data_IF_603720062126
#
_entry.id   IF_603720062126
#
_cell.length_a   1.000
_cell.length_b   1.000
_cell.length_c   1.000
_cell.angle_alpha   90.00
_cell.angle_beta   90.00
_cell.angle_gamma   90.00
#
_symmetry.space_group_name_H-M   'P 1'
#
loop_
_entity.id
_entity.type
_entity.pdbx_description
1 polymer ?
#
# COMPACT_ATOMS: atom_id res chain seq x y z
N UNK A 1 54.45 65.02 -27.52
CA UNK A 1 53.42 63.99 -26.82
C UNK A 1 52.76 63.15 -26.96
N UNK A 2 52.93 61.86 -27.44
CA UNK A 2 52.00 60.94 -28.06
C UNK A 2 51.15 60.03 -26.64
N UNK A 3 49.71 60.03 -27.15
CA UNK A 3 48.99 59.31 -26.55
C UNK A 3 49.07 57.62 -26.83
N UNK A 4 49.79 56.79 -25.31
CA UNK A 4 49.45 55.64 -25.63
C UNK A 4 47.94 55.07 -25.91
N UNK A 5 47.77 54.21 -26.97
CA UNK A 5 46.77 53.35 -27.10
C UNK A 5 46.63 51.95 -25.96
N UNK A 6 46.01 52.21 -25.32
CA UNK A 6 45.86 50.70 -24.47
C UNK A 6 45.38 49.57 -25.11
N UNK A 7 45.78 48.83 -25.38
CA UNK A 7 45.17 47.38 -26.20
C UNK A 7 44.64 46.61 -24.82
N UNK A 8 43.12 46.63 -25.06
CA UNK A 8 42.60 45.26 -24.27
C UNK A 8 42.90 44.30 -25.07
N UNK A 9 43.35 43.27 -23.98
CA UNK A 9 43.35 42.05 -24.45
C UNK A 9 41.74 41.17 -24.48
N UNK A 10 41.58 41.32 -25.36
CA UNK A 10 40.45 39.88 -25.59
C UNK A 10 40.58 38.81 -25.03
N UNK A 11 40.34 38.16 -23.87
CA UNK A 11 40.66 36.94 -23.25
C UNK A 11 40.08 36.33 -24.53
N UNK A 12 40.08 35.42 -25.28
CA UNK A 12 39.41 34.40 -25.68
C UNK A 12 38.49 33.56 -25.11
N UNK A 13 37.60 34.05 -24.49
CA UNK A 13 36.95 32.68 -23.56
C UNK A 13 36.36 31.44 -24.64
N UNK A 14 37.00 30.67 -24.30
CA UNK A 14 37.23 29.09 -25.30
C UNK A 14 36.06 28.52 -24.76
N UNK A 15 34.82 28.55 -26.15
CA UNK A 15 33.64 28.18 -26.12
C UNK A 15 33.48 27.13 -25.71
N UNK A 16 33.01 26.33 -24.97
CA UNK A 16 32.33 25.27 -24.25
C UNK A 16 31.95 23.92 -25.63
N UNK A 17 32.00 25.06 -27.02
CA UNK A 17 32.20 23.89 -28.04
C UNK A 17 33.58 23.72 -28.32
N UNK A 18 34.49 24.41 -27.70
CA UNK A 18 35.93 23.61 -28.46
C UNK A 18 36.39 22.25 -27.63
N UNK A 19 35.66 21.40 -26.86
CA UNK A 19 36.09 20.45 -26.39
C UNK A 19 35.25 20.22 -26.48
N UNK A 20 35.21 18.43 -27.37
CA UNK A 20 34.31 17.42 -27.68
C UNK A 20 34.21 16.71 -26.48
N UNK A 21 35.40 16.59 -25.02
CA UNK A 21 34.81 15.95 -24.00
C UNK A 21 33.80 16.98 -22.70
N UNK A 22 33.71 17.90 -23.13
CA UNK A 22 33.14 19.16 -21.89
C UNK A 22 31.66 18.78 -22.97
N UNK A 23 31.38 19.08 -24.25
CA UNK A 23 30.33 18.73 -24.84
C UNK A 23 29.61 17.84 -24.72
N UNK A 24 30.01 16.40 -24.73
CA UNK A 24 29.65 15.35 -24.62
C UNK A 24 28.94 15.32 -23.16
N UNK A 25 30.04 15.90 -22.01
CA UNK A 25 29.91 15.98 -20.21
C UNK A 25 28.52 17.10 -20.58
N UNK A 26 28.58 17.41 -20.99
CA UNK A 26 27.39 18.93 -20.89
C UNK A 26 25.88 18.38 -21.26
N UNK A 27 26.19 17.78 -22.87
CA UNK A 27 25.07 17.05 -23.41
C UNK A 27 24.20 15.42 -22.53
N UNK A 28 25.27 15.35 -21.94
CA UNK A 28 24.65 14.17 -21.10
C UNK A 28 24.35 14.29 -19.50
N UNK A 29 24.54 15.50 -18.79
CA UNK A 29 24.03 15.91 -17.68
C UNK A 29 22.98 16.99 -18.19
N UNK A 30 22.73 17.56 -19.53
CA UNK A 30 21.76 18.10 -19.79
C UNK A 30 20.44 17.06 -20.39
N UNK A 31 20.86 15.85 -20.55
CA UNK A 31 19.39 14.61 -21.08
C UNK A 31 19.66 14.43 -19.52
N UNK A 32 20.02 14.08 -18.04
CA UNK A 32 20.04 13.69 -17.07
C UNK A 32 19.54 14.77 -16.21
N UNK A 33 18.72 16.17 -16.15
CA UNK A 33 18.28 17.23 -15.96
C UNK A 33 17.35 16.68 -16.88
N UNK A 34 16.79 16.54 -17.89
CA UNK A 34 15.83 16.67 -18.42
C UNK A 34 14.68 15.37 -17.84
N UNK A 35 15.14 14.19 -17.67
CA UNK A 35 14.69 12.76 -17.46
C UNK A 35 14.44 13.18 -15.63
N UNK A 36 15.20 14.12 -14.70
CA UNK A 36 14.73 14.05 -14.07
C UNK A 36 14.02 14.87 -13.70
N UNK A 37 13.63 15.92 -14.56
CA UNK A 37 12.41 17.14 -14.54
C UNK A 37 10.97 16.45 -15.03
N UNK A 38 11.55 15.35 -16.04
CA UNK A 38 9.54 15.13 -16.66
C UNK A 38 9.79 13.40 -16.05
N UNK A 39 10.16 13.15 -15.24
CA UNK A 39 10.21 11.53 -14.15
C UNK A 39 8.99 12.92 -13.01
N UNK A 40 7.90 12.45 -13.06
CA UNK A 40 7.20 12.61 -11.97
C UNK A 40 7.60 11.44 -10.96
N UNK A 41 8.02 11.67 -9.78
CA UNK A 41 8.27 10.43 -8.46
C UNK A 41 6.72 10.16 -8.25
N UNK A 42 6.58 9.04 -8.39
CA UNK A 42 5.17 8.38 -7.95
C UNK A 42 5.21 9.04 -6.27
N UNK A 43 4.73 9.74 -5.70
CA UNK A 43 4.93 9.95 -3.90
C UNK A 43 4.09 9.01 -2.84
N UNK A 44 5.12 8.61 -2.06
CA UNK A 44 4.54 7.57 -0.87
C UNK A 44 3.45 8.34 0.19
N UNK A 45 2.48 7.82 0.22
CA UNK A 45 1.40 8.02 0.85
C UNK A 45 0.18 7.16 0.60
N UNK A 46 -0.76 7.60 1.11
CA UNK A 46 -2.57 7.12 1.23
C UNK A 46 -3.25 7.42 0.73
N UNK A 47 -3.11 8.40 -0.33
CA UNK A 47 -4.47 8.99 -1.77
C UNK A 47 -3.93 7.91 -2.65
N UNK A 48 -5.22 7.97 -3.63
CA UNK A 48 -5.28 7.17 -4.60
C UNK A 48 -4.42 7.82 -5.56
N UNK A 49 -3.38 7.17 -6.10
CA UNK A 49 -2.37 7.13 -6.71
C UNK A 49 -1.26 7.45 -6.33
N UNK A 50 -0.80 7.52 -5.07
CA UNK A 50 0.48 7.11 -4.50
C UNK A 50 0.95 5.75 -4.14
N UNK A 51 2.12 5.18 -3.88
CA UNK A 51 2.79 4.29 -3.80
C UNK A 51 2.32 4.48 -2.35
N UNK A 52 2.10 3.19 -2.01
CA UNK A 52 1.91 2.67 -0.31
C UNK A 52 2.75 2.79 0.22
N UNK A 53 2.91 3.21 1.68
CA UNK A 53 3.46 3.01 2.52
C UNK A 53 4.23 2.01 2.93
N UNK A 54 5.57 1.87 3.40
CA UNK A 54 6.37 0.45 4.17
C UNK A 54 5.24 -0.14 4.60
N UNK A 55 5.45 -1.35 4.91
CA UNK A 55 4.95 -1.89 5.94
C UNK A 55 5.61 -3.12 6.56
N UNK A 56 6.37 -3.17 7.31
CA UNK A 56 6.91 -4.52 8.00
C UNK A 56 7.00 -4.80 9.39
N UNK A 57 6.18 -6.25 9.56
CA UNK A 57 6.40 -6.26 11.08
C UNK A 57 6.20 -7.63 11.37
N UNK A 58 5.24 -8.78 11.79
CA UNK A 58 5.15 -10.10 12.16
C UNK A 58 3.92 -9.97 11.59
N UNK A 59 3.54 -11.29 11.00
CA UNK A 59 2.00 -11.67 10.79
C UNK A 59 1.73 -13.26 11.50
N UNK A 60 0.29 -13.41 11.30
CA UNK A 60 -0.12 -14.84 11.95
C UNK A 60 -0.69 -15.70 11.10
N UNK A 61 -1.10 -16.66 9.70
CA UNK A 61 -1.60 -17.09 8.89
C UNK A 61 -2.37 -18.35 9.55
N UNK A 62 -2.43 -17.97 10.63
CA UNK A 62 -3.12 -19.50 11.07
C UNK A 62 -2.15 -20.59 11.46
N UNK A 63 -0.55 -21.24 10.84
CA UNK A 63 0.01 -21.72 11.22
C UNK A 63 1.26 -21.26 12.53
N UNK A 64 1.21 -20.01 12.55
CA UNK A 64 2.73 -19.26 13.74
C UNK A 64 2.19 -17.88 12.89
N UNK A 65 3.66 -17.20 13.70
CA UNK A 65 3.82 -15.39 13.82
C UNK A 65 5.35 -15.51 12.69
N UNK A 66 4.99 -15.04 11.95
CA UNK A 66 6.11 -15.21 10.75
C UNK A 66 6.41 -13.55 10.54
N UNK A 67 7.98 -13.16 10.25
CA UNK A 67 8.28 -11.66 9.68
C UNK A 67 7.52 -11.98 8.10
N UNK A 68 6.47 -10.48 8.08
CA UNK A 68 5.92 -10.16 7.21
C UNK A 68 6.76 -8.97 6.53
N UNK A 69 6.76 -8.53 5.36
CA UNK A 69 7.00 -7.37 3.96
C UNK A 69 5.89 -7.02 3.22
N UNK A 70 5.30 -6.27 3.55
CA UNK A 70 3.95 -5.58 2.33
C UNK A 70 4.70 -5.70 0.68
N UNK A 71 5.78 -4.94 0.79
CA UNK A 71 6.80 -5.44 -0.53
C UNK A 71 6.86 -6.24 -1.44
N UNK A 72 7.18 -7.01 -0.81
CA UNK A 72 7.35 -8.89 -0.78
C UNK A 72 6.00 -8.60 -2.09
N UNK A 73 4.88 -8.72 -1.45
CA UNK A 73 3.67 -8.75 -2.66
C UNK A 73 3.45 -7.80 -3.72
N UNK A 74 4.41 -7.11 -4.39
CA UNK A 74 4.22 -5.96 -4.87
C UNK A 74 4.95 -6.62 -6.18
N UNK A 75 4.90 -6.38 -7.15
CA UNK A 75 5.38 -6.75 -8.93
C UNK A 75 5.54 -5.22 -9.49
N UNK A 76 6.95 -4.30 -9.28
CA UNK A 76 7.30 -3.21 -10.06
C UNK A 76 7.37 -3.02 -11.27
N UNK A 77 7.41 -4.20 -11.84
CA UNK A 77 7.39 -4.53 -13.15
C UNK A 77 5.74 -4.89 -13.79
N UNK A 78 4.37 -5.00 -13.04
CA UNK A 78 3.26 -4.90 -13.45
C UNK A 78 2.97 -3.75 -14.18
N UNK A 79 2.12 -3.94 -15.16
CA UNK A 79 1.10 -2.47 -16.02
C UNK A 79 -0.12 -3.07 -16.08
N UNK A 80 -0.84 -1.58 -15.86
CA UNK A 80 -2.01 -1.39 -16.47
C UNK A 80 -2.73 -3.28 -17.65
N UNK A 81 -3.51 -3.47 -17.32
CA UNK A 81 -3.89 -4.65 -18.49
C UNK A 81 -3.07 -5.82 -18.40
N UNK A 82 -2.23 -6.20 -17.52
CA UNK A 82 -1.05 -7.00 -17.78
C UNK A 82 -1.95 -8.10 -16.20
N UNK A 83 -1.82 -9.35 -16.44
CA UNK A 83 -2.11 -10.03 -14.99
C UNK A 83 -1.21 -9.67 -14.03
N UNK A 84 -1.76 -9.37 -12.61
CA UNK A 84 -1.32 -9.16 -11.72
C UNK A 84 -1.99 -9.63 -10.23
N UNK A 85 -1.34 -9.69 -8.70
CA UNK A 85 -2.28 -9.81 -7.95
C UNK A 85 -2.80 -8.42 -7.07
N UNK A 86 -3.96 -8.18 -6.81
CA UNK A 86 -4.19 -7.08 -5.93
C UNK A 86 -4.63 -7.56 -4.58
N UNK A 87 -4.33 -6.57 -4.08
CA UNK A 87 -4.63 -6.29 -2.71
C UNK A 87 -5.53 -5.54 -2.12
N UNK A 88 -6.89 -6.38 -1.10
CA UNK A 88 -7.17 -5.51 0.19
C UNK A 88 -6.40 -5.21 1.49
N UNK A 89 -6.20 -4.31 1.36
CA UNK A 89 -5.56 -4.28 3.21
C UNK A 89 -6.48 -3.58 4.07
N UNK A 90 -6.81 -4.37 5.22
CA UNK A 90 -7.78 -3.44 5.81
C UNK A 90 -6.59 -3.16 7.39
N UNK A 91 -7.01 -1.97 8.10
CA UNK A 91 -6.69 -1.71 9.13
C UNK A 91 -7.75 -1.61 10.45
N UNK A 92 -7.56 -2.62 11.53
CA UNK A 92 -8.46 -3.08 12.09
C UNK A 92 -8.38 -3.27 13.69
N UNK A 93 -9.17 -3.62 14.43
CA UNK A 93 -9.25 -3.71 15.43
C UNK A 93 -9.92 -4.67 16.52
N UNK A 94 -9.61 -5.63 16.89
CA UNK A 94 -10.39 -7.00 17.74
C UNK A 94 -11.37 -6.39 18.54
N UNK A 95 -11.27 -4.95 19.38
CA UNK A 95 -12.13 -4.63 20.29
C UNK A 95 -13.45 -3.81 19.08
N UNK A 96 -13.10 -3.16 18.33
CA UNK A 96 -13.53 -2.65 17.27
C UNK A 96 -14.74 -3.28 17.07
N UNK A 97 -16.13 -2.60 17.43
CA UNK A 97 -17.32 -2.95 16.69
C UNK A 97 -17.56 -3.51 15.48
N UNK A 98 -17.17 -2.17 14.87
CA UNK A 98 -17.70 -2.05 13.54
C UNK A 98 -16.25 -3.35 12.77
N UNK A 99 -15.28 -3.70 13.61
CA UNK A 99 -14.56 -4.59 13.02
C UNK A 99 -15.27 -5.86 12.59
N UNK A 100 -16.08 -5.83 14.11
CA UNK A 100 -16.04 -7.15 14.43
C UNK A 100 -18.09 -7.60 13.18
N UNK A 101 -18.38 -6.58 12.90
CA UNK A 101 -19.63 -6.39 12.16
C UNK A 101 -18.81 -6.60 10.78
N UNK A 102 -17.87 -5.95 10.35
CA UNK A 102 -17.29 -6.50 8.60
C UNK A 102 -16.62 -7.35 8.41
N UNK A 103 -16.39 -8.13 9.56
CA UNK A 103 -15.87 -9.08 9.73
C UNK A 103 -16.25 -10.22 8.25
N UNK A 104 -16.76 -10.72 8.23
CA UNK A 104 -18.08 -11.08 7.44
C UNK A 104 -17.98 -11.20 6.05
N UNK A 105 -17.97 -9.52 5.77
CA UNK A 105 -17.85 -8.81 4.13
C UNK A 105 -16.12 -9.23 4.02
N UNK A 106 -15.13 -8.62 4.93
CA UNK A 106 -13.92 -9.24 4.15
C UNK A 106 -13.44 -10.38 4.21
N UNK A 107 -13.82 -11.45 4.74
CA UNK A 107 -13.89 -12.76 4.48
C UNK A 107 -14.50 -13.66 3.23
N UNK A 108 -15.72 -12.85 3.01
CA UNK A 108 -16.69 -12.90 1.83
C UNK A 108 -15.59 -12.45 0.74
N UNK A 109 -15.11 -11.27 0.98
CA UNK A 109 -13.95 -10.77 -0.53
C UNK A 109 -12.85 -12.06 -0.52
N UNK A 110 -12.35 -12.06 0.09
CA UNK A 110 -11.48 -13.04 0.88
C UNK A 110 -11.87 -14.42 -0.40
N UNK A 111 -12.65 -15.03 0.01
CA UNK A 111 -13.28 -16.09 -1.08
C UNK A 111 -13.85 -15.96 -2.30
N UNK A 112 -14.37 -14.99 -2.88
CA UNK A 112 -15.32 -14.39 -4.02
C UNK A 112 -14.18 -13.95 -5.30
N UNK A 113 -13.29 -13.31 -4.28
CA UNK A 113 -12.01 -12.69 -5.67
C UNK A 113 -10.78 -14.18 -5.41
N UNK A 114 -10.58 -15.25 -4.48
CA UNK A 114 -9.48 -16.02 -5.08
C UNK A 114 -9.47 -16.52 -6.35
N UNK A 115 -8.44 -16.58 -6.68
CA UNK A 115 -7.96 -17.36 -8.24
C UNK A 115 -8.41 -18.55 -8.02
N UNK A 116 -8.75 -19.53 -7.06
CA UNK A 116 -9.45 -20.39 -7.28
C UNK A 116 -11.03 -20.72 -7.20
N UNK A 117 -11.48 -19.64 -7.32
CA UNK A 117 -13.18 -19.54 -7.35
C UNK A 117 -13.01 -19.31 -8.74
N UNK A 118 -13.91 -20.71 -9.76
CA UNK A 118 -14.32 -20.65 -10.60
C UNK A 118 -15.54 -19.33 -10.99
N UNK A 119 -15.96 -18.64 -10.37
CA UNK A 119 -17.13 -17.67 -10.40
C UNK A 119 -16.44 -15.94 -10.52
N UNK A 120 -14.94 -16.29 -10.23
CA UNK A 120 -14.20 -15.04 -10.06
C UNK A 120 -12.81 -15.55 -11.47
N UNK A 121 -13.02 -14.96 -12.79
CA UNK A 121 -12.61 -14.85 -13.93
C UNK A 121 -11.34 -13.57 -14.31
N UNK A 122 -11.46 -12.89 -13.01
CA UNK A 122 -10.23 -11.79 -13.24
C UNK A 122 -9.20 -11.58 -12.55
N UNK A 123 -8.60 -11.08 -12.09
CA UNK A 123 -7.28 -10.79 -11.37
C UNK A 123 -7.51 -11.64 -9.91
N UNK A 124 -6.07 -12.33 -9.77
CA UNK A 124 -5.70 -12.75 -8.02
C UNK A 124 -5.88 -11.55 -7.42
N UNK A 125 -6.67 -11.52 -6.52
CA UNK A 125 -6.57 -10.74 -4.82
C UNK A 125 -6.09 -11.33 -3.77
N UNK A 126 -5.31 -10.94 -2.90
CA UNK A 126 -4.81 -11.38 -1.67
C UNK A 126 -5.79 -10.35 -0.88
N UNK A 127 -5.77 -10.52 0.52
CA UNK A 127 -6.63 -10.16 1.50
C UNK A 127 -5.69 -9.86 3.20
N UNK A 128 -5.18 -8.63 3.49
CA UNK A 128 -4.48 -8.38 4.48
C UNK A 128 -4.72 -7.71 5.47
N UNK A 129 -5.19 -8.09 6.77
CA UNK A 129 -5.74 -7.15 8.10
C UNK A 129 -4.15 -6.34 8.78
N UNK A 130 -4.29 -5.85 9.12
CA UNK A 130 -3.39 -4.91 9.90
C UNK A 130 -4.52 -4.75 11.57
N UNK A 131 -3.79 -5.37 12.24
CA UNK A 131 -4.41 -5.03 13.45
C UNK A 131 -3.50 -4.34 14.41
N UNK A 132 -4.17 -3.60 14.71
CA UNK A 132 -3.74 -2.50 15.76
C UNK A 132 -4.47 -2.31 17.01
N UNK A 133 -4.12 -2.56 18.17
CA UNK A 133 -4.55 -1.53 19.33
C UNK A 133 -4.94 -0.16 19.47
N UNK A 134 -5.97 0.25 19.26
CA UNK A 134 -6.85 1.58 19.35
C UNK A 134 -6.64 2.34 20.61
N UNK A 135 -6.16 3.42 20.95
CA UNK A 135 -5.43 3.85 22.37
C UNK A 135 -6.98 4.58 23.10
N UNK A 136 -7.77 3.63 23.05
CA UNK A 136 -9.02 4.05 23.35
C UNK A 136 -9.49 2.97 24.31
N UNK A 137 -10.28 3.60 25.58
CA UNK A 137 -10.77 2.79 26.69
C UNK A 137 -11.20 1.89 26.71
N UNK A 138 -11.33 0.64 27.20
CA UNK A 138 -11.87 -0.86 26.80
C UNK A 138 -11.05 -1.60 25.72
N UNK A 139 -10.35 -0.95 24.95
CA UNK A 139 -9.35 -1.40 23.81
C UNK A 139 -8.31 -2.26 24.58
N UNK A 140 -8.15 -4.03 24.64
CA UNK A 140 -6.90 -4.39 25.03
C UNK A 140 -6.55 -5.68 24.29
N UNK A 141 -6.17 -4.87 22.99
CA UNK A 141 -6.00 -6.22 22.23
C UNK A 141 -4.33 -6.82 22.63
N UNK A 142 -4.38 -8.39 22.39
CA UNK A 142 -3.37 -9.11 21.93
C UNK A 142 -3.29 -9.96 20.97
N UNK A 143 -2.06 -10.50 20.64
CA UNK A 143 -1.42 -11.42 19.88
C UNK A 143 -2.54 -12.80 19.63
N UNK A 144 -3.00 -13.31 20.95
CA UNK A 144 -4.17 -14.31 21.04
C UNK A 144 -4.91 -13.92 21.00
N UNK A 145 -5.31 -12.57 21.05
CA UNK A 145 -6.48 -12.33 20.62
C UNK A 145 -7.05 -11.95 19.47
N UNK A 146 -6.07 -11.45 18.61
CA UNK A 146 -5.89 -11.27 17.02
C UNK A 146 -5.72 -13.04 16.33
N UNK A 147 -5.20 -14.04 16.69
CA UNK A 147 -5.55 -15.44 16.75
C UNK A 147 -6.47 -15.65 16.46
N UNK A 148 -7.61 -15.58 17.95
CA UNK A 148 -8.63 -15.85 18.45
C UNK A 148 -9.68 -15.23 17.29
N UNK A 149 -9.54 -13.88 17.11
CA UNK A 149 -10.37 -13.12 15.76
C UNK A 149 -10.21 -13.77 14.53
N UNK A 150 -9.01 -13.86 14.40
CA UNK A 150 -8.55 -14.77 12.50
C UNK A 150 -9.27 -16.08 12.41
N UNK A 151 -9.21 -16.43 13.68
CA UNK A 151 -9.35 -18.26 13.57
C UNK A 151 -11.22 -18.41 14.08
N UNK A 152 -11.24 -17.76 14.48
CA UNK A 152 -13.19 -17.83 15.26
C UNK A 152 -12.61 -18.08 16.70
N UNK A 153 -11.90 -18.46 16.88
CA UNK A 153 -11.71 -19.48 18.49
C UNK A 153 -12.75 -18.75 19.30
N UNK A 154 -12.72 -19.38 20.77
CA UNK A 154 -13.33 -19.26 21.35
C UNK A 154 -12.01 -18.51 22.87
N UNK A 155 -12.31 -18.28 23.79
CA UNK A 155 -11.62 -17.66 25.13
C UNK A 155 -11.01 -16.59 24.69
N UNK A 156 -11.10 -15.54 23.98
CA UNK A 156 -10.75 -14.42 24.53
C UNK A 156 -12.25 -13.60 24.02
N UNK A 157 -11.92 -11.33 23.91
CA UNK A 157 -13.09 -11.07 24.00
C UNK A 157 -12.65 -10.25 22.43
N UNK A 158 -13.83 -10.29 22.09
CA UNK A 158 -13.25 -9.02 20.51
C UNK A 158 -14.89 -8.27 20.90
N UNK A 159 -14.59 -6.57 21.10
CA UNK A 159 -15.82 -6.18 21.16
C UNK A 159 -16.88 -6.25 22.22
N UNK A 160 -15.90 -6.63 23.38
CA UNK A 160 -17.36 -7.19 24.17
C UNK A 160 -17.79 -8.17 24.48
N UNK A 161 -17.23 -8.83 23.21
CA UNK A 161 -18.35 -10.47 23.05
C UNK A 161 -17.23 -11.78 23.33
N UNK A 162 -17.12 -12.92 22.62
CA UNK A 162 -16.36 -14.00 22.20
C UNK A 162 -16.16 -13.96 20.84
N UNK A 163 -14.83 -14.20 21.32
CA UNK A 163 -14.13 -13.91 19.08
C UNK A 163 -14.61 -15.19 18.34
N UNK A 164 -14.84 -16.32 18.80
CA UNK A 164 -16.04 -17.02 18.39
C UNK A 164 -16.79 -16.70 17.87
N UNK A 165 -17.96 -15.98 18.66
CA UNK A 165 -19.34 -15.64 18.27
C UNK A 165 -19.04 -14.36 17.27
N UNK A 166 -18.21 -13.98 16.48
CA UNK A 166 -18.07 -12.79 15.35
C UNK A 166 -18.74 -13.48 14.02
N UNK A 167 -19.57 -12.68 13.15
CA UNK A 167 -20.23 -13.02 11.89
C UNK A 167 -19.04 -13.55 10.73
N UNK A 168 -19.09 -14.13 10.17
CA UNK A 168 -18.75 -14.78 8.79
C UNK A 168 -18.07 -16.66 9.22
N UNK A 169 -16.44 -16.84 8.96
CA UNK A 169 -16.11 -17.85 8.93
C UNK A 169 -14.85 -17.39 9.58
N UNK A 170 -14.53 -18.47 9.96
CA UNK A 170 -12.57 -17.88 10.06
C UNK A 170 -12.07 -17.69 8.92
N UNK A 171 -10.57 -17.06 9.35
CA UNK A 171 -10.29 -16.06 7.98
C UNK A 171 -9.06 -16.82 7.36
N UNK A 172 -8.96 -17.06 6.02
CA UNK A 172 -7.77 -17.65 5.89
C UNK A 172 -6.74 -16.83 5.48
N UNK A 173 -6.67 -15.38 5.23
CA UNK A 173 -5.53 -14.55 4.94
C UNK A 173 -4.54 -13.74 6.41
N UNK A 174 -3.33 -13.58 6.10
CA UNK A 174 -2.73 -13.54 7.59
C UNK A 174 -3.09 -11.50 8.34
N UNK A 175 -2.91 -12.06 9.18
CA UNK A 175 -3.25 -10.66 10.43
C UNK A 175 -1.62 -10.17 10.86
N UNK A 176 -1.47 -8.74 10.21
CA UNK A 176 -0.20 -8.16 10.73
C UNK A 176 -0.50 -7.44 12.26
N UNK A 177 0.65 -7.56 12.76
CA UNK A 177 0.97 -6.56 14.50
C UNK A 177 1.04 -5.17 13.96
N UNK A 178 0.08 -4.62 14.25
CA UNK A 178 0.51 -3.46 14.76
C UNK A 178 -0.28 -2.78 16.26
N UNK A 179 0.37 -3.69 16.86
CA UNK A 179 -0.38 -3.00 18.22
C UNK A 179 0.89 -2.15 19.04
N UNK A 180 1.40 -1.99 17.99
CA UNK A 180 2.27 -0.38 18.14
C UNK A 180 1.93 0.99 18.08
N UNK A 181 1.26 0.59 16.99
CA UNK A 181 0.56 1.81 16.23
C UNK A 181 1.25 2.22 15.23
N UNK A 182 2.67 1.89 14.91
CA UNK A 182 3.50 2.01 14.26
C UNK A 182 3.15 2.22 12.46
N UNK A 183 2.50 1.07 12.16
CA UNK A 183 1.60 0.91 10.97
C UNK A 183 0.45 1.93 10.71
N UNK A 184 -0.35 1.99 11.39
CA UNK A 184 -1.64 3.17 11.32
C UNK A 184 -0.78 4.38 11.20
N UNK A 185 0.33 4.84 12.14
CA UNK A 185 0.83 6.49 12.27
C UNK A 185 1.19 6.41 10.70
N UNK A 186 2.37 5.43 10.41
CA UNK A 186 3.04 5.79 8.94
C UNK A 186 2.14 6.00 7.74
N UNK A 187 0.65 5.08 8.12
CA UNK A 187 -0.25 5.06 7.13
C UNK A 187 -1.51 6.21 7.32
N UNK A 188 -1.15 6.97 8.14
CA UNK A 188 -2.16 8.17 8.43
C UNK A 188 -3.31 7.82 8.58
N UNK A 189 -3.58 6.31 9.12
CA UNK A 189 -5.07 5.60 9.71
C UNK A 189 -5.42 6.72 10.98
N UNK A 190 -6.67 6.65 11.09
CA UNK A 190 -7.46 7.09 12.42
C UNK A 190 -8.51 7.06 13.12
N UNK A 191 -8.93 5.58 12.39
CA UNK A 191 -9.61 4.73 12.75
C UNK A 191 -9.95 3.51 12.13
N UNK A 192 -11.02 2.60 13.23
CA UNK A 192 -11.01 1.41 12.06
C UNK A 192 -12.55 1.10 12.29
N UNK A 193 -12.99 -0.09 10.93
CA UNK A 193 -12.04 0.14 10.25
C UNK A 193 -11.71 0.74 8.87
N UNK A 194 -10.54 0.73 8.70
CA UNK A 194 -10.31 1.71 6.98
C UNK A 194 -9.58 0.80 6.42
N UNK A 195 -9.87 0.82 4.68
CA UNK A 195 -9.66 -0.14 3.50
C UNK A 195 -8.70 0.54 2.60
N UNK A 196 -7.60 0.16 2.06
CA UNK A 196 -7.09 0.06 0.78
C UNK A 196 -7.41 -1.06 -0.59
N UNK A 197 -7.26 -0.53 -1.38
CA UNK A 197 -7.37 -1.39 -2.64
C UNK A 197 -5.88 -1.16 -3.24
N UNK A 198 -5.04 -1.80 -3.44
CA UNK A 198 -3.72 -1.85 -4.06
C UNK A 198 -3.51 -2.73 -5.42
N UNK A 199 -2.89 -1.69 -6.17
CA UNK A 199 -2.30 -2.11 -7.44
C UNK A 199 -1.42 -3.61 -7.46
N UNK A 200 -1.02 -3.96 -8.25
CA UNK A 200 0.12 -5.31 -7.94
C UNK A 200 1.36 -4.30 -8.21
N UNK A 201 1.26 -3.01 -8.53
CA UNK A 201 3.00 -2.42 -8.51
C UNK A 201 2.84 -1.93 -6.90
N UNK A 202 2.18 -2.15 -6.37
CA UNK A 202 1.85 -0.92 -4.56
C UNK A 202 1.37 0.35 -4.90
N UNK A 203 0.59 0.60 -6.04
CA UNK A 203 -0.12 2.40 -6.27
C UNK A 203 -1.78 1.88 -5.59
N UNK A 204 -1.56 2.52 -4.49
CA UNK A 204 -2.94 2.65 -4.12
C UNK A 204 -4.18 3.05 -4.96
N UNK A 205 -5.21 2.72 -5.21
CA UNK A 205 -6.12 2.36 -6.55
C UNK A 205 -7.45 3.08 -5.88
N UNK A 206 -7.97 2.83 -4.71
CA UNK A 206 -8.82 3.08 -3.71
C UNK A 206 -8.74 3.12 -2.28
N UNK A 207 -9.22 3.64 -1.43
CA UNK A 207 -9.19 4.02 -0.08
C UNK A 207 -10.65 4.38 0.48
N UNK A 208 -11.18 3.36 1.71
CA UNK A 208 -12.20 3.82 2.46
C UNK A 208 -12.80 5.23 2.68
N UNK A 209 -11.43 5.98 2.63
CA UNK A 209 -11.87 7.69 2.73
C UNK A 209 -12.42 8.35 1.71
N UNK A 210 -12.24 7.62 0.82
CA UNK A 210 -13.10 8.30 -0.69
C UNK A 210 -13.62 7.48 -1.39
N UNK A 211 -14.92 7.33 -0.73
CA UNK A 211 -16.10 6.36 -1.30
C UNK A 211 -17.03 6.88 -2.83
N UNK A 212 -16.68 8.41 -3.20
CA UNK A 212 -16.77 8.86 -4.24
C UNK A 212 -17.59 7.70 -5.49
N UNK A 213 -16.67 6.79 -5.80
CA UNK A 213 -16.78 6.06 -7.15
C UNK A 213 -17.49 4.89 -6.31
N UNK A 214 -16.84 4.06 -5.40
CA UNK A 214 -17.73 2.81 -4.83
C UNK A 214 -17.36 2.68 -3.65
N UNK A 215 -18.65 2.29 -3.07
CA UNK A 215 -18.60 2.22 -1.53
C UNK A 215 -18.15 1.70 -0.42
N UNK A 216 -17.51 0.51 -0.82
CA UNK A 216 -16.91 -0.58 -0.55
C UNK A 216 -15.28 -0.92 -0.80
N UNK A 217 -14.47 -1.78 -0.45
CA UNK A 217 -13.37 -2.41 -0.76
C UNK A 217 -14.09 -3.79 -1.90
N UNK A 218 -14.75 -3.82 -1.77
CA UNK A 218 -15.05 -5.38 -3.16
C UNK A 218 -15.85 -4.61 -4.06
N UNK A 219 -16.68 -3.53 -4.04
CA UNK A 219 -17.07 -2.93 -5.12
C UNK A 219 -15.93 -2.50 -6.00
N UNK A 220 -14.68 -1.98 -5.48
CA UNK A 220 -13.40 -1.58 -5.87
C UNK A 220 -12.93 -2.38 -6.76
N UNK A 221 -12.16 -3.47 -5.90
CA UNK A 221 -11.98 -4.87 -6.70
C UNK A 221 -12.49 -5.36 -7.91
N UNK A 222 -13.68 -5.44 -7.44
CA UNK A 222 -14.83 -5.96 -8.27
C UNK A 222 -14.69 -5.07 -9.76
N UNK A 223 -14.55 -4.08 -9.69
CA UNK A 223 -14.32 -3.04 -10.72
C UNK A 223 -12.92 -2.63 -11.23
N UNK A 224 -11.99 -2.70 -10.37
CA UNK A 224 -10.52 -1.95 -11.07
C UNK A 224 -9.35 -3.56 -11.42
N UNK A 225 -10.13 -4.78 -11.02
CA UNK A 225 -9.10 -5.75 -10.55
C UNK A 225 -9.41 -6.69 -11.86
N UNK A 226 -10.08 -6.26 -12.86
CA UNK A 226 -10.22 -6.65 -14.25
C UNK A 226 -9.56 -6.85 -15.22
N UNK A 227 -9.83 -8.21 -15.62
CA UNK A 227 -8.80 -8.50 -17.06
C UNK A 227 -8.97 -8.46 -18.13
N UNK A 228 -8.42 -7.32 -18.89
CA UNK A 228 -8.89 -7.02 -20.13
C UNK A 228 -8.97 -8.29 -20.96
N UNK A 229 -10.32 -8.77 -21.90
CA UNK A 229 -9.97 -9.32 -22.53
C UNK A 229 -10.06 -9.60 -23.93
#
# INVERSE_FOLDING_TARGET
MHPGVMRLHEDDAAGITDNPLLMVATLVIAGLMIVAVTSNPIATGTDIGDRAPELTSVAYDGAGWANFDLESYFDETWEEGQPGSWMILEFMDTDCPYCVQSAKDIGDWDAIFDAANPDWNNEDVQVIAVAAELNIQGHDSSREEIEAFRDKSSGYTCAKQDCSSRAGSAHAFPYVDDLSLDAMDAWKVRGTPTYFVIQPDGIIAWTSDNTAKYGNAGEAVAALAVVDA
#
